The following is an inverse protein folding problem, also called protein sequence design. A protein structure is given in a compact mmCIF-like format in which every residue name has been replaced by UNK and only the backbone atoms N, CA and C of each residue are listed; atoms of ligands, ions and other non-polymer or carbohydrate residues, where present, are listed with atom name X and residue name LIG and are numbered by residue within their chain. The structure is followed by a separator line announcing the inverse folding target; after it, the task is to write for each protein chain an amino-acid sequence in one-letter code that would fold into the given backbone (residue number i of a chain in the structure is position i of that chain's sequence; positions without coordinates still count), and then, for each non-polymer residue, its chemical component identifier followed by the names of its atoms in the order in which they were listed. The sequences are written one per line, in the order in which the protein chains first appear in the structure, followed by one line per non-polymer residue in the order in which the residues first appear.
data_IF_444035660580
#
_entry.id   IF_444035660580
#
_cell.length_a   1.000
_cell.length_b   1.000
_cell.length_c   1.000
_cell.angle_alpha   90.00
_cell.angle_beta   90.00
_cell.angle_gamma   90.00
#
_symmetry.space_group_name_H-M   'P 1'
#
loop_
_entity.id
_entity.type
_entity.pdbx_description
1 polymer ?
#
# COMPACT_ATOMS: atom_id res chain seq x y z
N UNK A 1 47.89 -17.33 -50.40
CA UNK A 1 48.32 -15.45 -50.37
C UNK A 1 46.76 -15.25 -50.26
N UNK A 2 46.30 -14.14 -49.70
CA UNK A 2 45.79 -12.40 -49.69
C UNK A 2 44.20 -12.64 -49.46
N UNK A 3 43.80 -12.44 -48.58
CA UNK A 3 42.69 -10.85 -47.85
C UNK A 3 41.26 -10.90 -48.77
N UNK A 4 40.21 -11.30 -47.91
CA UNK A 4 39.19 -10.02 -47.93
C UNK A 4 38.16 -10.85 -46.78
N UNK A 5 38.23 -10.51 -45.50
CA UNK A 5 37.20 -9.16 -44.89
C UNK A 5 36.11 -9.63 -44.42
N UNK A 6 35.87 -10.43 -43.25
CA UNK A 6 35.21 -10.01 -42.14
C UNK A 6 34.37 -8.90 -42.46
N UNK A 7 33.08 -8.22 -42.69
CA UNK A 7 32.36 -7.36 -42.31
C UNK A 7 31.08 -7.09 -42.77
N UNK A 8 29.94 -7.48 -42.68
CA UNK A 8 29.11 -6.76 -41.20
C UNK A 8 28.16 -7.34 -39.84
N UNK A 9 28.84 -7.55 -38.86
CA UNK A 9 27.86 -6.67 -38.06
C UNK A 9 27.19 -5.54 -37.71
N UNK A 10 26.26 -5.77 -37.07
CA UNK A 10 25.19 -4.49 -36.44
C UNK A 10 23.98 -4.27 -37.07
N UNK A 11 22.85 -4.94 -37.54
CA UNK A 11 22.16 -4.41 -37.24
C UNK A 11 21.23 -4.57 -35.58
N UNK A 12 22.34 -4.02 -34.75
CA UNK A 12 21.27 -3.71 -33.35
C UNK A 12 20.30 -2.74 -33.81
N UNK A 13 19.07 -2.89 -33.98
CA UNK A 13 17.89 -1.90 -33.24
C UNK A 13 18.64 -1.73 -32.39
N UNK A 14 19.15 -0.51 -32.17
CA UNK A 14 19.05 0.54 -31.30
C UNK A 14 17.89 0.76 -30.92
N UNK A 15 16.84 0.02 -30.00
CA UNK A 15 15.75 0.65 -29.24
C UNK A 15 16.05 1.80 -28.65
N UNK A 16 15.92 2.82 -29.09
CA UNK A 16 16.65 4.01 -28.16
C UNK A 16 15.05 4.15 -27.47
N UNK A 17 15.80 3.62 -26.30
CA UNK A 17 14.57 3.76 -25.11
C UNK A 17 14.26 5.25 -24.75
N UNK A 18 12.60 5.27 -25.30
CA UNK A 18 12.26 6.59 -25.06
C UNK A 18 11.62 7.09 -23.68
N UNK A 19 12.61 8.04 -23.15
CA UNK A 19 12.75 8.65 -21.74
C UNK A 19 11.52 9.13 -21.20
N UNK A 20 10.35 9.09 -20.99
CA UNK A 20 9.07 9.44 -20.58
C UNK A 20 9.05 10.37 -19.26
N UNK A 21 8.56 10.87 -19.18
CA UNK A 21 8.25 12.11 -17.85
C UNK A 21 7.61 12.05 -17.08
N UNK A 22 7.57 11.26 -15.52
CA UNK A 22 6.63 10.83 -14.79
C UNK A 22 6.45 12.28 -13.67
N UNK A 23 6.58 13.50 -13.84
CA UNK A 23 6.47 14.37 -13.42
C UNK A 23 5.02 14.28 -12.20
N UNK A 24 4.21 13.52 -13.12
CA UNK A 24 2.98 13.41 -12.51
C UNK A 24 2.78 12.71 -11.03
N UNK A 25 3.02 11.14 -11.25
CA UNK A 25 3.52 10.53 -10.14
C UNK A 25 4.47 11.04 -8.65
N UNK A 26 5.55 12.13 -9.45
CA UNK A 26 6.43 12.31 -8.37
C UNK A 26 5.90 13.41 -7.48
N UNK A 27 4.98 14.19 -8.42
CA UNK A 27 4.20 15.08 -7.79
C UNK A 27 2.66 14.90 -6.71
N UNK A 28 2.67 13.72 -6.86
CA UNK A 28 1.63 12.99 -6.44
C UNK A 28 2.21 12.12 -5.23
N UNK A 29 3.08 11.64 -5.47
CA UNK A 29 4.11 11.38 -4.25
C UNK A 29 4.34 12.06 -2.89
N UNK A 30 4.72 13.45 -3.75
CA UNK A 30 5.17 14.82 -2.85
C UNK A 30 4.01 14.87 -2.04
N UNK A 31 3.18 15.06 -2.91
CA UNK A 31 1.89 16.01 -2.60
C UNK A 31 1.25 14.86 -1.18
N UNK A 32 1.81 13.93 -1.27
CA UNK A 32 1.15 12.63 -0.24
C UNK A 32 1.41 12.21 0.55
N UNK A 33 2.69 12.41 0.61
CA UNK A 33 3.85 11.85 1.47
C UNK A 33 4.23 11.84 3.14
N UNK A 34 3.78 13.42 2.98
CA UNK A 34 3.44 13.41 5.09
C UNK A 34 2.09 12.95 5.54
N UNK A 35 0.91 13.03 5.16
CA UNK A 35 0.21 12.69 5.62
C UNK A 35 -0.25 11.31 5.33
N UNK A 36 0.99 10.50 5.03
CA UNK A 36 1.30 9.09 4.57
C UNK A 36 1.85 8.84 5.26
N UNK A 37 2.54 9.76 6.06
CA UNK A 37 3.68 9.29 7.43
C UNK A 37 3.28 8.90 8.66
N UNK A 38 2.20 10.53 8.34
CA UNK A 38 1.13 10.57 9.61
C UNK A 38 0.25 9.24 10.25
N UNK A 39 -0.81 8.72 8.77
CA UNK A 39 -1.62 7.83 9.05
C UNK A 39 -0.74 6.50 9.29
N UNK A 40 0.24 6.36 8.71
CA UNK A 40 1.18 5.45 8.73
C UNK A 40 1.48 5.23 10.72
N UNK A 41 2.15 6.22 11.33
CA UNK A 41 2.47 6.14 12.52
C UNK A 41 0.85 5.97 13.34
N UNK A 42 -0.40 6.95 12.95
CA UNK A 42 -1.24 7.04 14.14
C UNK A 42 -1.96 5.68 13.85
N UNK A 43 -2.14 4.66 12.64
CA UNK A 43 -1.99 3.41 12.51
C UNK A 43 -1.33 2.34 13.78
N UNK A 44 -0.17 2.46 13.74
CA UNK A 44 0.70 1.79 14.18
C UNK A 44 0.20 1.68 15.55
N UNK A 45 0.31 3.34 15.78
CA UNK A 45 0.29 3.47 17.46
C UNK A 45 -1.15 3.37 18.35
N UNK A 46 -2.10 3.51 17.28
CA UNK A 46 -3.61 2.70 17.95
C UNK A 46 -3.62 0.83 18.06
N UNK A 47 -3.01 0.01 17.08
CA UNK A 47 -2.51 -0.93 17.09
C UNK A 47 -1.82 -1.56 18.35
N UNK A 48 -0.48 -0.72 18.93
CA UNK A 48 -0.21 -0.60 19.94
C UNK A 48 -1.15 -0.40 21.33
N UNK A 49 -1.59 0.61 21.42
CA UNK A 49 -2.92 0.80 22.48
C UNK A 49 -4.43 0.32 22.27
N UNK A 50 -4.78 -0.18 21.27
CA UNK A 50 -5.52 -1.27 21.19
C UNK A 50 -5.05 -2.84 22.35
N UNK A 51 -4.01 -3.33 21.96
CA UNK A 51 -3.16 -3.97 22.99
C UNK A 51 -4.07 -3.97 24.36
N UNK A 52 -3.36 -3.46 25.94
CA UNK A 52 -4.16 -3.59 26.84
C UNK A 52 -5.66 -3.21 26.94
N UNK A 53 -6.26 -2.47 26.06
CA UNK A 53 -7.84 -2.78 25.72
C UNK A 53 -8.55 -4.45 25.67
N UNK A 54 -7.79 -4.32 24.60
CA UNK A 54 -8.19 -5.76 24.37
C UNK A 54 -7.84 -6.95 25.61
N UNK A 55 -6.44 -7.05 25.84
CA UNK A 55 -6.09 -7.97 27.56
C UNK A 55 -7.35 -7.41 28.41
N UNK A 56 -8.07 -5.97 28.54
CA UNK A 56 -8.91 -5.67 29.74
C UNK A 56 -10.31 -6.26 29.38
N UNK A 57 -10.41 -6.31 28.04
CA UNK A 57 -11.87 -6.82 27.46
C UNK A 57 -12.22 -8.47 27.06
N UNK A 58 -10.67 -8.67 27.00
CA UNK A 58 -10.67 -10.48 27.16
C UNK A 58 -11.21 -10.98 28.65
N UNK A 59 -10.63 -9.70 29.75
CA UNK A 59 -10.99 -10.48 31.42
C UNK A 59 -12.02 -10.11 31.72
N UNK A 60 -12.69 -8.81 31.15
CA UNK A 60 -14.45 -8.23 31.58
C UNK A 60 -15.25 -9.06 31.08
N UNK A 61 -15.13 -9.77 29.64
CA UNK A 61 -16.40 -10.09 29.03
C UNK A 61 -17.42 -9.38 28.10
N UNK A 62 -17.21 -7.92 28.59
CA UNK A 62 -18.23 -6.55 28.19
C UNK A 62 -17.56 -5.83 27.27
N UNK A 63 -17.90 -5.31 26.34
CA UNK A 63 -17.53 -4.36 26.10
C UNK A 63 -17.25 -2.88 26.54
N UNK A 64 -16.28 -2.35 26.71
CA UNK A 64 -15.97 -0.93 27.42
C UNK A 64 -16.19 0.77 26.42
N UNK A 65 -15.92 1.35 27.08
CA UNK A 65 -15.84 2.74 26.81
C UNK A 65 -14.59 2.78 25.84
N UNK A 66 -13.29 2.21 26.08
CA UNK A 66 -12.28 1.92 25.17
C UNK A 66 -12.07 1.61 24.25
N UNK A 67 -12.81 -0.12 24.23
CA UNK A 67 -13.06 -0.71 23.14
C UNK A 67 -14.17 0.12 21.93
N UNK A 68 -14.93 0.68 22.54
CA UNK A 68 -15.51 1.88 21.38
C UNK A 68 -14.60 3.11 20.50
N UNK A 69 -13.43 3.47 21.72
CA UNK A 69 -12.89 4.58 21.33
C UNK A 69 -11.84 3.99 20.47
N UNK A 70 -11.33 2.53 20.74
CA UNK A 70 -9.97 2.23 19.74
C UNK A 70 -11.29 2.30 18.33
N UNK A 71 -12.19 1.19 18.52
CA UNK A 71 -12.44 1.21 16.89
C UNK A 71 -13.11 2.43 16.04
N UNK A 72 -13.58 3.84 16.80
CA UNK A 72 -13.51 4.93 16.54
C UNK A 72 -12.57 5.54 15.80
N UNK A 73 -11.03 5.48 16.65
CA UNK A 73 -9.96 5.69 16.09
C UNK A 73 -9.49 4.95 14.76
N UNK A 74 -9.86 3.68 14.92
CA UNK A 74 -10.04 3.28 13.33
C UNK A 74 -10.30 3.72 11.99
N UNK A 75 -12.07 4.24 12.25
CA UNK A 75 -13.11 4.61 11.45
C UNK A 75 -12.65 5.94 11.05
N UNK A 76 -12.22 6.77 11.73
CA UNK A 76 -11.28 8.04 11.37
C UNK A 76 -10.12 7.85 10.70
N UNK A 77 -9.26 6.90 10.68
CA UNK A 77 -8.46 6.44 10.23
C UNK A 77 -8.68 6.19 8.57
N UNK A 78 -9.39 5.54 8.54
CA UNK A 78 -10.43 5.03 7.34
C UNK A 78 -10.61 5.99 6.22
N UNK A 79 -11.08 7.23 7.34
CA UNK A 79 -11.90 8.33 6.63
C UNK A 79 -10.93 9.23 5.95
N UNK A 80 -9.98 9.34 7.07
CA UNK A 80 -8.42 10.06 6.96
C UNK A 80 -7.95 9.32 5.18
N UNK A 81 -7.74 8.55 5.15
CA UNK A 81 -7.26 7.53 4.20
C UNK A 81 -8.01 7.87 2.86
N UNK A 82 -9.39 8.10 3.10
CA UNK A 82 -10.25 8.19 2.19
C UNK A 82 -10.16 9.84 1.48
N UNK A 83 -9.92 10.67 2.49
CA UNK A 83 -10.10 12.02 1.73
C UNK A 83 -8.79 12.22 1.20
N UNK A 84 -7.62 11.62 1.55
CA UNK A 84 -6.03 11.67 0.63
C UNK A 84 -5.92 11.40 -0.24
N UNK A 85 -6.56 9.86 -0.31
CA UNK A 85 -6.38 8.87 -1.95
C UNK A 85 -7.62 8.70 -2.67
N UNK A 86 -9.04 9.28 -2.14
CA UNK A 86 -10.14 9.07 -2.69
C UNK A 86 -10.66 7.56 -2.39
N UNK A 87 -11.69 7.16 -2.61
CA UNK A 87 -12.59 5.83 -1.79
C UNK A 87 -12.21 5.21 -3.27
N UNK A 88 -12.00 5.22 -4.27
CA UNK A 88 -11.62 4.31 -5.41
C UNK A 88 -10.14 4.25 -6.14
N UNK A 89 -9.31 3.34 -5.45
CA UNK A 89 -8.16 3.63 -5.53
C UNK A 89 -7.62 2.89 -7.28
N UNK A 90 -8.66 2.78 -7.70
CA UNK A 90 -8.90 1.93 -9.43
C UNK A 90 -8.83 3.54 -10.24
N UNK A 91 -9.46 4.31 -9.59
CA UNK A 91 -10.02 5.51 -10.36
C UNK A 91 -8.89 6.97 -9.87
N UNK A 92 -8.09 6.44 -8.66
CA UNK A 92 -7.07 7.53 -8.03
C UNK A 92 -6.41 7.09 -7.38
N UNK A 93 -5.58 5.94 -8.58
CA UNK A 93 -3.96 5.73 -8.26
C UNK A 93 -3.15 6.38 -7.41
N UNK A 94 -2.59 5.81 -6.47
CA UNK A 94 -1.75 6.27 -5.40
C UNK A 94 -0.42 5.43 -5.86
N UNK A 95 1.33 6.14 -5.79
CA UNK A 95 2.40 5.38 -4.95
C UNK A 95 2.79 4.37 -3.69
N UNK A 96 1.32 5.01 -2.86
CA UNK A 96 1.26 4.75 -1.24
C UNK A 96 0.13 3.42 -1.60
N UNK A 97 -0.61 2.56 -2.02
CA UNK A 97 -1.69 1.69 -2.16
C UNK A 97 -1.79 0.73 -0.86
N UNK A 98 -0.82 0.68 -0.77
CA UNK A 98 -0.51 -0.37 0.62
C UNK A 98 -0.77 0.45 2.15
N UNK A 99 -0.33 1.54 2.15
CA UNK A 99 -0.49 2.58 3.15
C UNK A 99 -2.27 2.96 3.20
N UNK A 100 -2.42 3.06 1.85
CA UNK A 100 -4.16 3.73 1.47
C UNK A 100 -5.40 2.65 2.58
N UNK A 101 -4.36 1.30 2.15
CA UNK A 101 -5.66 0.13 2.64
C UNK A 101 -5.00 -0.44 4.45
N UNK A 102 -3.96 0.13 5.01
CA UNK A 102 -3.36 -0.09 5.93
C UNK A 102 -4.21 -0.20 7.59
N UNK A 103 -5.10 1.10 7.53
CA UNK A 103 -5.85 1.14 8.67
C UNK A 103 -7.30 0.02 8.66
N UNK A 104 -7.49 0.62 7.29
CA UNK A 104 -8.72 -0.97 7.14
C UNK A 104 -8.04 -2.03 7.68
N UNK A 105 -7.18 -2.80 7.12
CA UNK A 105 -6.68 -4.03 7.72
C UNK A 105 -6.35 -4.26 8.99
N UNK A 106 -6.03 -3.59 9.72
CA UNK A 106 -5.74 -2.94 11.12
C UNK A 106 -7.12 -3.12 11.91
N UNK A 107 -8.07 -2.45 11.25
CA UNK A 107 -9.63 -2.41 11.47
C UNK A 107 -10.16 -3.87 11.39
N UNK A 108 -10.15 -4.67 10.87
CA UNK A 108 -10.57 -5.88 10.51
C UNK A 108 -9.81 -6.73 11.53
N UNK A 109 -8.47 -6.93 11.61
CA UNK A 109 -7.68 -7.17 12.72
C UNK A 109 -8.07 -6.89 14.27
N UNK A 110 -8.70 -5.47 14.64
CA UNK A 110 -8.74 -5.42 15.42
C UNK A 110 -10.53 -5.98 15.99
N UNK A 111 -11.33 -5.70 14.89
CA UNK A 111 -12.85 -6.53 15.24
C UNK A 111 -12.62 -8.14 15.01
N UNK A 112 -11.64 -8.75 14.19
CA UNK A 112 -11.68 -9.98 14.47
C UNK A 112 -10.54 -10.82 16.23
N UNK A 113 -9.81 -9.66 16.31
CA UNK A 113 -9.61 -10.12 18.18
C UNK A 113 -10.56 -10.26 18.80
N UNK A 114 -11.66 -8.94 19.02
CA UNK A 114 -12.64 -8.67 19.51
C UNK A 114 -13.43 -10.09 19.63
N UNK A 115 -14.08 -10.31 18.37
CA UNK A 115 -14.63 -11.48 17.89
C UNK A 115 -13.95 -12.99 18.35
N UNK A 116 -12.81 -12.75 18.10
CA UNK A 116 -11.94 -14.38 18.79
C UNK A 116 -12.50 -14.77 19.63
N UNK A 117 -12.36 -13.63 21.21
CA UNK A 117 -12.78 -14.56 22.63
C UNK A 117 -14.30 -14.78 22.90
N UNK A 118 -15.25 -14.59 21.61
CA UNK A 118 -16.49 -15.78 22.12
C UNK A 118 -16.36 -16.53 20.91
N UNK A 119 -15.84 -16.97 19.20
CA UNK A 119 -15.75 -17.73 19.03
C UNK A 119 -14.12 -18.85 18.57
N UNK A 120 -13.43 -18.42 19.77
CA UNK A 120 -11.97 -18.98 19.87
C UNK A 120 -11.56 -18.86 18.15
N UNK A 121 -11.67 -18.00 16.92
CA UNK A 121 -11.39 -18.46 15.76
C UNK A 121 -9.81 -17.30 15.91
N UNK A 122 -8.85 -18.24 16.01
CA UNK A 122 -7.27 -17.72 16.31
C UNK A 122 -6.71 -17.54 15.01
N UNK A 123 -6.77 -18.64 13.77
CA UNK A 123 -6.61 -18.72 12.60
C UNK A 123 -6.51 -17.60 11.86
N UNK A 124 -8.29 -16.80 12.08
CA UNK A 124 -8.41 -15.60 11.28
C UNK A 124 -7.66 -14.53 11.79
N UNK A 125 -7.13 -14.42 13.30
CA UNK A 125 -6.42 -13.48 13.64
C UNK A 125 -5.30 -13.35 12.78
N UNK A 126 -4.53 -14.65 13.22
CA UNK A 126 -3.05 -14.80 12.73
C UNK A 126 -3.07 -14.76 11.20
N UNK A 127 -4.00 -14.81 10.43
CA UNK A 127 -4.23 -14.34 8.92
C UNK A 127 -4.11 -12.71 8.91
N UNK A 128 -4.96 -12.17 9.73
CA UNK A 128 -4.87 -10.67 9.42
C UNK A 128 -4.21 -10.15 10.24
N UNK A 129 -3.48 -10.76 10.83
CA UNK A 129 -2.02 -10.14 11.96
C UNK A 129 -0.94 -9.94 10.61
N UNK A 130 -0.94 -11.37 9.68
CA UNK A 130 0.36 -11.47 9.17
C UNK A 130 0.06 -10.44 7.97
N UNK A 131 -1.18 -10.26 7.19
CA UNK A 131 -1.54 -9.22 6.39
C UNK A 131 -1.28 -7.78 6.61
N UNK A 132 -1.82 -7.42 8.15
CA UNK A 132 -1.06 -6.06 8.35
C UNK A 132 0.38 -5.96 8.16
N UNK A 133 1.05 -7.27 8.77
CA UNK A 133 2.64 -7.02 8.60
C UNK A 133 3.05 -7.14 7.42
N UNK A 134 2.47 -7.67 6.47
CA UNK A 134 3.00 -7.23 5.41
C UNK A 134 3.19 -6.02 4.58
N UNK A 135 1.81 -5.62 4.40
CA UNK A 135 1.17 -4.04 3.91
C UNK A 135 2.09 -3.33 4.56
N UNK A 136 2.18 -3.67 6.26
CA UNK A 136 3.15 -2.51 7.05
C UNK A 136 4.58 -2.33 6.42
N UNK A 137 5.17 -2.93 5.84
CA UNK A 137 6.11 -3.77 5.44
C UNK A 137 6.31 -2.72 3.68
N UNK A 138 5.49 -3.00 3.15
CA UNK A 138 5.08 -2.40 1.64
C UNK A 138 4.57 -1.16 1.70
N UNK A 139 4.15 -0.57 3.02
CA UNK A 139 4.10 1.14 2.94
C UNK A 139 5.18 1.40 3.40
N UNK A 140 5.93 0.83 4.19
CA UNK A 140 7.62 1.18 4.43
C UNK A 140 8.17 2.00 3.40
N UNK A 141 8.11 0.33 2.40
CA UNK A 141 8.96 0.33 1.43
C UNK A 141 8.76 1.64 0.06
N UNK A 142 6.85 1.93 0.17
CA UNK A 142 6.73 2.88 -1.15
C UNK A 142 7.00 4.60 -0.13
N UNK A 143 6.90 4.77 1.31
CA UNK A 143 7.25 5.75 2.12
C UNK A 143 9.29 5.99 1.79
N UNK A 144 9.44 5.20 1.18
CA UNK A 144 10.72 5.26 1.39
C UNK A 144 11.17 5.47 -0.31
N UNK A 145 10.66 4.81 -0.90
CA UNK A 145 11.30 4.84 -2.48
C UNK A 145 10.10 5.84 -2.95
N UNK A 146 10.37 7.29 -3.64
CA UNK A 146 9.92 7.97 -4.41
C UNK A 146 9.86 7.46 -5.44
N UNK A 147 8.75 7.32 -6.97
CA UNK A 147 9.03 7.15 -7.99
C UNK A 147 10.02 7.92 -8.82
N UNK A 148 10.42 7.05 -9.63
CA UNK A 148 11.81 7.36 -10.42
C UNK A 148 11.53 9.11 -11.18
N UNK A 149 12.16 9.84 -11.25
CA UNK A 149 12.11 11.47 -12.39
C UNK A 149 11.31 10.77 -13.63
N UNK A 150 12.10 9.83 -13.75
CA UNK A 150 11.95 9.37 -15.54
C UNK A 150 11.36 7.81 -15.89
N UNK A 151 10.67 7.67 -16.82
CA UNK A 151 10.52 5.94 -17.08
C UNK A 151 11.12 5.86 -18.53
N UNK A 152 11.80 4.74 -18.40
CA UNK A 152 12.38 3.70 -19.95
C UNK A 152 10.31 3.16 -20.49
N UNK A 153 10.13 4.03 -21.63
CA UNK A 153 9.29 3.10 -21.98
C UNK A 153 9.83 2.00 -22.99
N UNK A 154 9.26 0.98 -22.98
CA UNK A 154 9.53 -0.55 -23.50
C UNK A 154 8.63 -0.59 -24.59
N UNK A 155 9.12 -0.06 -25.72
CA UNK A 155 7.81 -0.63 -26.81
C UNK A 155 7.35 -1.81 -27.23
N UNK A 156 7.67 -2.45 -26.43
CA UNK A 156 6.58 -4.22 -26.47
C UNK A 156 4.98 -3.29 -25.72
N UNK A 157 4.63 -2.64 -25.46
CA UNK A 157 2.57 -2.32 -25.85
C UNK A 157 2.56 -1.92 -27.13
N UNK A 158 2.43 -3.14 -27.81
CA UNK A 158 1.54 -2.96 -29.00
C UNK A 158 0.31 -2.40 -28.76
N UNK A 159 0.06 -1.39 -28.98
CA UNK A 159 -1.56 -0.84 -28.59
C UNK A 159 -2.36 -1.96 -29.89
N UNK A 160 -2.94 -2.56 -29.22
CA UNK A 160 -4.33 -3.27 -30.27
C UNK A 160 -5.35 -3.01 -30.45
N UNK A 161 -4.74 -1.76 -32.00
CA UNK A 161 -5.80 -1.29 -32.47
C UNK A 161 -6.95 -2.20 -32.64
N UNK A 162 -8.34 -1.76 -32.05
CA UNK A 162 -9.28 -2.43 -32.50
C UNK A 162 -10.09 -2.20 -33.57
N UNK A 163 -10.07 -2.51 -34.18
CA UNK A 163 -10.56 -2.31 -35.69
C UNK A 163 -11.85 -2.12 -35.42
N UNK A 164 -12.55 -1.07 -36.12
CA UNK A 164 -14.12 -0.53 -35.93
C UNK A 164 -15.03 -1.88 -36.58
#
# INVERSE_FOLDING_TARGET
MKYAALILLLLGFHAEAKIVDNANAVETYRKQLEETKLIFQDTQQTLIDSAPVFEMYQALGYTTPEVIAISKRYLALEERTKKLYGENLILNPTPFNYCATLPSVAYSLWMQRIDSVKRENTSAVNSLAQSYIKQGKECVDSIKNPPPEHLEENDDVQIIDIDN
#
